data_IF_301591185480
#
_entry.id   IF_301591185480
#
_cell.length_a   1.000
_cell.length_b   1.000
_cell.length_c   1.000
_cell.angle_alpha   90.00
_cell.angle_beta   90.00
_cell.angle_gamma   90.00
#
_symmetry.space_group_name_H-M   'P 1'
#
loop_
_entity.id
_entity.type
_entity.pdbx_description
1 polymer ?
#
# COMPACT_ATOMS: atom_id res chain seq x y z
N UNK A 1 -18.86 11.77 -17.42
CA UNK A 1 -18.23 10.14 -17.60
C UNK A 1 -17.01 9.91 -17.33
N UNK A 2 -16.17 9.71 -19.16
CA UNK A 2 -15.44 8.93 -19.46
C UNK A 2 -13.85 9.49 -18.77
N UNK A 3 -13.61 11.02 -18.38
CA UNK A 3 -13.20 11.65 -17.81
C UNK A 3 -12.99 11.28 -16.17
N UNK A 4 -14.12 11.50 -15.59
CA UNK A 4 -14.56 10.66 -14.31
C UNK A 4 -13.75 9.75 -14.23
N UNK A 5 -13.68 8.26 -14.40
CA UNK A 5 -13.22 7.01 -14.44
C UNK A 5 -11.62 7.24 -14.38
N UNK A 6 -11.32 8.16 -15.62
CA UNK A 6 -10.11 7.82 -15.62
C UNK A 6 -9.30 8.78 -14.48
N UNK A 7 -10.08 9.88 -14.00
CA UNK A 7 -9.50 10.65 -12.97
C UNK A 7 -9.67 9.99 -11.66
N UNK A 8 -10.88 9.09 -11.50
CA UNK A 8 -10.30 8.09 -9.90
C UNK A 8 -9.35 7.33 -10.09
N UNK A 9 -8.98 6.79 -11.32
CA UNK A 9 -8.03 5.78 -11.22
C UNK A 9 -6.42 6.86 -11.03
N UNK A 10 -6.39 8.10 -11.62
CA UNK A 10 -5.15 8.84 -11.18
C UNK A 10 -4.89 9.25 -9.61
N UNK A 11 -6.58 9.14 -9.06
CA UNK A 11 -6.28 9.38 -7.42
C UNK A 11 -5.91 8.44 -7.03
N UNK A 12 -6.40 7.34 -7.27
CA UNK A 12 -5.97 5.78 -6.99
C UNK A 12 -4.22 5.70 -7.16
N UNK A 13 -4.14 6.48 -8.19
CA UNK A 13 -2.36 5.96 -8.36
C UNK A 13 -1.75 7.06 -7.07
N UNK A 14 -2.11 8.42 -7.07
CA UNK A 14 -1.92 9.54 -6.00
C UNK A 14 -1.86 8.84 -4.77
N UNK A 15 -2.67 8.24 -4.51
CA UNK A 15 -2.91 7.23 -3.13
C UNK A 15 -2.12 6.76 -2.54
N UNK A 16 -1.83 5.77 -3.85
CA UNK A 16 -0.50 4.58 -4.07
C UNK A 16 0.51 5.25 -3.32
N UNK A 17 1.15 6.26 -4.33
CA UNK A 17 2.50 6.90 -3.93
C UNK A 17 2.40 7.37 -2.85
N UNK A 18 1.22 8.76 -2.23
CA UNK A 18 1.76 8.86 -0.92
C UNK A 18 1.44 7.95 0.29
N UNK A 19 0.69 6.67 0.19
CA UNK A 19 1.11 5.55 1.25
C UNK A 19 2.44 5.30 1.27
N UNK A 20 3.02 4.93 0.11
CA UNK A 20 4.13 4.45 0.24
C UNK A 20 5.18 5.05 0.37
N UNK A 21 5.18 6.47 0.07
CA UNK A 21 5.92 7.55 0.62
C UNK A 21 5.66 7.79 2.43
N UNK A 22 4.32 8.24 3.40
CA UNK A 22 4.32 7.83 4.15
C UNK A 22 4.83 6.27 4.82
N UNK A 23 4.68 5.53 4.44
CA UNK A 23 5.27 4.34 5.03
C UNK A 23 6.71 4.33 4.86
N UNK A 24 7.90 5.13 3.73
CA UNK A 24 9.16 4.87 3.78
C UNK A 24 9.89 5.92 5.00
N UNK A 25 8.92 6.68 5.19
CA UNK A 25 8.94 7.93 6.19
C UNK A 25 8.85 7.38 7.44
N UNK A 26 7.77 6.88 7.78
CA UNK A 26 7.76 6.37 9.03
C UNK A 26 8.81 5.22 9.02
N UNK A 27 9.24 4.26 8.59
CA UNK A 27 10.35 2.97 8.56
C UNK A 27 11.74 3.62 8.60
N UNK A 28 11.63 4.89 8.09
CA UNK A 28 12.90 5.92 8.38
C UNK A 28 13.24 6.27 9.88
N UNK A 29 11.88 6.67 10.36
CA UNK A 29 11.95 7.36 11.86
C UNK A 29 11.73 6.37 12.94
N UNK A 30 11.40 4.77 12.94
CA UNK A 30 11.51 4.06 13.76
C UNK A 30 13.47 3.97 13.67
N UNK A 31 13.83 3.49 12.38
CA UNK A 31 15.23 2.97 12.07
C UNK A 31 16.13 4.09 12.88
N UNK A 32 15.43 5.67 13.29
CA UNK A 32 16.07 6.67 13.40
C UNK A 32 16.16 6.36 15.38
N UNK A 33 14.96 6.19 15.34
CA UNK A 33 14.73 6.13 17.11
C UNK A 33 15.32 4.58 17.29
N UNK A 34 15.21 3.75 17.19
CA UNK A 34 16.30 2.67 17.16
C UNK A 34 17.61 2.38 17.01
N UNK A 35 18.59 2.90 16.61
CA UNK A 35 19.55 3.61 16.24
C UNK A 35 20.02 4.42 17.67
N UNK A 36 19.30 5.36 17.98
CA UNK A 36 18.85 5.97 19.47
C UNK A 36 19.16 5.17 20.59
N UNK A 37 18.66 4.19 20.72
CA UNK A 37 18.26 3.88 21.65
C UNK A 37 19.58 2.62 21.82
N UNK A 38 20.10 1.91 20.75
CA UNK A 38 20.94 1.03 20.67
C UNK A 38 21.95 1.48 20.92
N UNK A 39 22.38 2.45 20.79
CA UNK A 39 23.60 3.33 20.92
C UNK A 39 23.47 4.42 22.37
N UNK A 40 22.73 4.14 23.29
CA UNK A 40 22.49 4.88 23.76
C UNK A 40 22.84 3.87 25.75
N UNK A 41 23.81 4.05 25.81
CA UNK A 41 24.17 3.20 27.17
C UNK A 41 23.15 3.10 28.20
N UNK A 42 22.30 3.79 28.51
CA UNK A 42 20.99 3.32 29.66
C UNK A 42 19.93 2.36 29.06
N UNK A 43 20.06 1.89 26.93
CA UNK A 43 19.18 1.25 26.92
C UNK A 43 19.29 -0.08 26.16
N UNK A 44 20.30 -0.52 26.34
CA UNK A 44 20.82 -1.18 25.82
C UNK A 44 20.27 -2.98 26.16
N UNK A 45 19.25 -2.99 27.06
CA UNK A 45 18.45 -4.09 27.34
C UNK A 45 16.69 -3.63 27.66
N UNK A 46 16.59 -1.90 27.41
CA UNK A 46 15.29 -2.02 27.44
C UNK A 46 14.14 -2.32 26.38
N UNK A 47 12.78 -3.06 27.22
CA UNK A 47 11.97 -3.28 25.93
C UNK A 47 11.48 -2.60 25.20
N UNK A 48 11.63 -1.25 25.25
CA UNK A 48 11.19 0.07 24.53
C UNK A 48 11.70 -0.71 22.98
N UNK A 49 13.25 -0.81 23.11
CA UNK A 49 14.25 -1.91 21.64
C UNK A 49 13.04 -2.68 21.16
N UNK A 50 12.91 -4.02 21.75
CA UNK A 50 11.64 -5.20 21.48
C UNK A 50 10.70 -4.25 20.55
N UNK A 51 10.11 -3.19 20.70
CA UNK A 51 8.51 -2.74 21.02
C UNK A 51 9.02 -2.31 19.57
N UNK A 52 10.22 -1.12 19.00
CA UNK A 52 10.05 -0.85 18.21
C UNK A 52 10.93 -1.19 16.41
N UNK A 53 11.55 -2.36 17.13
CA UNK A 53 11.91 -3.25 15.80
C UNK A 53 10.77 -4.13 15.41
N UNK A 54 9.41 -4.45 16.83
CA UNK A 54 8.27 -4.86 15.64
C UNK A 54 7.63 -4.10 15.36
N UNK A 55 7.60 -2.43 15.37
CA UNK A 55 6.74 -1.82 14.58
C UNK A 55 7.34 -1.34 13.46
N UNK A 56 8.65 -1.63 13.24
CA UNK A 56 9.47 -1.58 12.08
C UNK A 56 9.07 -3.04 11.10
N UNK A 57 9.41 -3.90 12.04
CA UNK A 57 8.87 -5.40 10.58
C UNK A 57 7.27 -5.05 10.40
N UNK A 58 6.46 -4.68 11.45
CA UNK A 58 5.28 -3.90 10.90
C UNK A 58 4.95 -3.17 9.92
N UNK A 59 5.68 -2.17 9.79
CA UNK A 59 5.84 -0.82 8.71
C UNK A 59 6.63 -2.01 7.48
N UNK A 60 6.89 -2.44 7.29
CA UNK A 60 7.87 -3.34 6.39
C UNK A 60 6.79 -4.39 5.46
N UNK A 61 5.97 -5.14 6.70
CA UNK A 61 4.95 -5.92 5.72
C UNK A 61 3.82 -5.15 6.12
N UNK A 62 3.30 -3.83 6.12
CA UNK A 62 2.45 -3.31 5.50
C UNK A 62 2.71 -2.29 4.03
N UNK A 63 3.69 -2.33 4.17
CA UNK A 63 5.00 -2.20 2.82
C UNK A 63 4.47 -2.91 1.90
N UNK A 64 4.52 -4.62 1.94
CA UNK A 64 3.95 -5.82 1.22
C UNK A 64 2.93 -5.29 0.87
N UNK A 65 1.91 -5.43 1.73
CA UNK A 65 0.39 -5.61 1.59
C UNK A 65 -0.45 -4.59 0.56
N UNK A 66 0.53 -2.84 0.91
CA UNK A 66 -0.29 -2.00 0.29
C UNK A 66 0.21 -1.74 -1.44
N UNK A 67 1.86 -2.63 -1.65
CA UNK A 67 2.11 -2.84 -3.03
C UNK A 67 1.23 -3.85 -3.63
N UNK A 68 0.81 -4.94 -2.81
CA UNK A 68 -0.09 -6.08 -3.15
C UNK A 68 -2.20 -5.31 -3.59
N UNK A 69 -2.23 -4.60 -2.75
CA UNK A 69 -3.04 -4.06 -2.48
C UNK A 69 -3.38 -3.03 -3.98
N UNK A 70 -2.22 -2.23 -4.48
CA UNK A 70 -1.99 -1.23 -5.62
C UNK A 70 -1.56 -2.03 -6.86
N UNK A 71 -1.05 -3.04 -6.73
CA UNK A 71 0.03 -3.90 -7.92
C UNK A 71 -1.29 -4.08 -9.26
N UNK A 72 -3.01 -3.94 -9.17
CA UNK A 72 -3.38 -3.93 -9.96
C UNK A 72 -4.59 -3.05 -9.92
N UNK A 73 -4.57 -1.73 -11.09
CA UNK A 73 -5.83 -1.43 -10.73
C UNK A 73 -7.21 -1.61 -10.26
N UNK A 74 -7.89 -0.60 -9.85
CA UNK A 74 -9.10 -1.04 -9.35
C UNK A 74 -10.07 -1.60 -10.71
N UNK A 75 -10.12 -0.51 -11.35
CA UNK A 75 -10.12 -0.49 -13.17
C UNK A 75 -10.05 -2.01 -14.03
N UNK A 76 -9.16 -2.32 -13.78
CA UNK A 76 -8.52 -4.05 -14.35
C UNK A 76 -9.40 -4.57 -13.58
N UNK A 77 -9.50 -5.07 -12.06
CA UNK A 77 -10.17 -5.68 -11.31
C UNK A 77 -11.45 -5.72 -11.56
N UNK A 78 -12.37 -4.75 -11.92
CA UNK A 78 -13.55 -4.58 -12.54
C UNK A 78 -13.94 -5.40 -13.80
N UNK A 79 -13.15 -5.59 -14.66
CA UNK A 79 -12.78 -6.51 -16.13
C UNK A 79 -13.10 -7.45 -15.41
N UNK A 80 -13.03 -8.51 -14.19
CA UNK A 80 -13.37 -9.55 -13.98
C UNK A 80 -14.29 -9.85 -13.71
N UNK A 81 -15.30 -9.16 -12.45
CA UNK A 81 -16.61 -8.82 -12.59
C UNK A 81 -17.72 -8.92 -13.64
N UNK A 82 -17.14 -7.72 -14.56
CA UNK A 82 -18.10 -7.10 -15.37
C UNK A 82 -17.98 -7.28 -16.44
N UNK A 83 -16.93 -7.96 -17.18
CA UNK A 83 -16.80 -7.62 -17.98
C UNK A 83 -16.40 -6.72 -19.62
N UNK A 84 -17.34 -7.39 -20.01
CA UNK A 84 -17.12 -6.05 -21.64
C UNK A 84 -17.86 -5.13 -20.83
N UNK A 85 -18.58 -4.92 -19.59
CA UNK A 85 -19.26 -3.93 -18.99
C UNK A 85 -18.71 -2.94 -18.48
N UNK A 86 -17.40 -3.26 -17.94
CA UNK A 86 -16.34 -2.73 -16.89
C UNK A 86 -15.74 -1.25 -17.30
N UNK A 87 -15.90 -0.53 -16.41
CA UNK A 87 -15.84 0.99 -16.84
C UNK A 87 -14.23 1.32 -17.71
N UNK A 88 -13.32 0.36 -17.30
CA UNK A 88 -12.38 0.37 -18.19
C UNK A 88 -12.31 0.30 -19.90
N UNK A 89 -13.81 -0.07 -20.28
CA UNK A 89 -13.82 0.02 -21.88
C UNK A 89 -14.66 1.21 -22.19
N UNK A 90 -14.71 1.93 -20.91
CA UNK A 90 -15.11 3.78 -21.57
C UNK A 90 -14.20 4.80 -21.40
N UNK A 91 -12.70 4.23 -21.30
CA UNK A 91 -11.68 4.93 -21.72
C UNK A 91 -11.17 4.97 -23.05
N UNK A 92 -10.71 6.34 -23.49
CA UNK A 92 -9.83 6.37 -24.73
C UNK A 92 -8.70 4.96 -24.85
N UNK A 93 -8.52 5.44 -26.29
CA UNK A 93 -7.37 3.87 -26.11
C UNK A 93 -6.16 4.10 -26.07
N UNK A 94 -4.98 5.40 -25.56
CA UNK A 94 -4.47 6.30 -24.99
C UNK A 94 -4.50 5.52 -23.45
N UNK A 95 -5.47 6.03 -22.66
CA UNK A 95 -5.50 6.13 -21.35
C UNK A 95 -6.25 4.49 -21.11
N UNK A 96 -6.72 3.50 -21.64
CA UNK A 96 -6.45 2.19 -21.39
C UNK A 96 -4.74 1.56 -21.94
N UNK A 97 -4.20 1.83 -22.59
CA UNK A 97 -2.48 1.56 -22.46
C UNK A 97 -2.00 2.12 -21.29
N UNK A 98 -2.42 3.19 -21.01
CA UNK A 98 -1.81 3.81 -19.80
C UNK A 98 -1.99 3.24 -18.70
N UNK A 99 -3.15 2.87 -18.14
CA UNK A 99 -3.74 1.83 -17.06
C UNK A 99 -2.77 0.58 -17.14
N UNK A 100 -3.48 -0.06 -18.82
CA UNK A 100 -2.28 -1.46 -18.93
C UNK A 100 -1.35 -1.45 -18.34
N UNK A 101 -0.28 -0.34 -18.92
CA UNK A 101 0.94 -0.10 -18.40
C UNK A 101 1.00 -0.17 -16.31
N UNK A 102 0.32 0.44 -15.90
CA UNK A 102 0.65 0.72 -14.61
C UNK A 102 -0.05 -0.74 -13.71
N UNK A 103 -0.45 -1.77 -14.25
CA UNK A 103 -0.96 -2.70 -14.35
C UNK A 103 0.58 -3.71 -14.17
N UNK A 104 1.80 -3.32 -14.57
CA UNK A 104 3.29 -3.98 -15.07
C UNK A 104 3.49 -4.53 -15.97
N UNK A 105 2.47 -3.93 -17.56
CA UNK A 105 2.34 -4.46 -18.73
C UNK A 105 2.98 -3.39 -19.90
N UNK A 106 4.26 -4.08 -20.08
CA UNK A 106 4.96 -3.01 -20.70
C UNK A 106 4.46 -3.14 -22.33
N UNK A 107 4.37 -4.31 -22.66
CA UNK A 107 3.70 -4.52 -24.05
C UNK A 107 2.48 -3.73 -24.44
N UNK A 108 1.98 -3.51 -25.64
CA UNK A 108 1.23 -2.83 -26.98
C UNK A 108 -0.17 -3.55 -26.36
N UNK A 109 -1.33 -3.10 -25.84
CA UNK A 109 -2.95 -3.16 -25.45
C UNK A 109 -3.14 -3.59 -26.58
N UNK A 110 -3.57 -4.70 -27.35
CA UNK A 110 -4.48 -4.63 -28.45
C UNK A 110 -5.70 -3.31 -28.65
N UNK A 111 -5.82 -2.93 -29.91
CA UNK A 111 -6.92 -1.72 -29.95
C UNK A 111 -7.96 -1.93 -29.48
N UNK A 112 -8.47 -3.11 -29.76
CA UNK A 112 -10.02 -3.71 -29.29
C UNK A 112 -9.38 -4.88 -28.18
N UNK A 113 -9.17 -4.93 -26.69
CA UNK A 113 -8.60 -5.87 -26.16
C UNK A 113 -9.90 -6.84 -25.36
N UNK A 114 -10.21 -7.69 -26.20
CA UNK A 114 -11.30 -8.81 -24.77
C UNK A 114 -11.14 -8.85 -23.27
N UNK A 115 -12.20 -8.84 -22.62
CA UNK A 115 -12.28 -9.27 -21.16
C UNK A 115 -11.11 -10.66 -20.78
N UNK A 116 -11.89 -11.16 -21.94
CA UNK A 116 -10.79 -12.82 -21.68
C UNK A 116 -9.24 -12.40 -21.57
N UNK A 117 -8.57 -11.65 -22.48
CA UNK A 117 -7.30 -11.54 -22.51
C UNK A 117 -6.62 -10.88 -21.71
N UNK A 118 -7.50 -9.51 -21.01
CA UNK A 118 -7.54 -9.10 -19.81
C UNK A 118 -7.12 -10.13 -18.22
N UNK A 119 -8.49 -10.25 -18.35
CA UNK A 119 -8.68 -11.45 -17.28
C UNK A 119 -7.00 -12.71 -17.01
N UNK A 120 -6.82 -13.16 -18.54
CA UNK A 120 -5.92 -14.66 -18.31
C UNK A 120 -4.37 -13.66 -17.96
N UNK A 121 -4.27 -12.29 -19.03
CA UNK A 121 -2.84 -11.90 -18.47
C UNK A 121 -2.51 -11.10 -17.52
N UNK A 122 -3.74 -11.08 -17.01
CA UNK A 122 -3.51 -10.15 -15.32
C UNK A 122 -3.52 -11.32 -14.39
N UNK A 123 -4.02 -12.71 -14.75
CA UNK A 123 -4.10 -13.99 -13.86
C UNK A 123 -5.00 -13.55 -12.60
N UNK A 124 -6.00 -12.91 -13.18
CA UNK A 124 -7.21 -12.44 -12.37
C UNK A 124 -8.30 -13.82 -11.45
N UNK A 125 -8.14 -14.85 -12.00
CA UNK A 125 -8.66 -15.98 -11.69
C UNK A 125 -8.01 -16.44 -10.26
N UNK A 126 -7.02 -16.51 -10.01
CA UNK A 126 -6.23 -16.86 -8.85
C UNK A 126 -5.80 -15.77 -7.90
N UNK A 127 -6.34 -14.53 -8.12
CA UNK A 127 -6.03 -13.34 -7.69
C UNK A 127 -6.15 -13.48 -6.06
N UNK A 128 -6.05 -13.24 -4.73
CA UNK A 128 -6.37 -13.57 -3.71
C UNK A 128 -6.54 -12.21 -3.46
N UNK A 129 -7.69 -11.93 -2.14
CA UNK A 129 -8.72 -10.62 -2.70
C UNK A 129 -7.89 -9.07 -1.33
N UNK A 130 -6.71 -8.96 -2.34
CA UNK A 130 -5.91 -8.26 -1.95
C UNK A 130 -6.71 -6.52 -1.53
N UNK A 131 -7.88 -6.11 -2.31
CA UNK A 131 -8.27 -5.13 -1.84
C UNK A 131 -9.29 -5.02 -0.38
N UNK A 132 -9.44 -6.73 -0.14
CA UNK A 132 -10.16 -6.43 1.08
C UNK A 132 -9.55 -6.98 1.93
N UNK A 133 -8.67 -7.79 2.04
CA UNK A 133 -7.75 -8.00 2.98
C UNK A 133 -6.65 -6.38 3.37
N UNK A 134 -6.36 -5.38 2.41
CA UNK A 134 -5.48 -4.48 2.48
C UNK A 134 -6.05 -3.27 3.57
N UNK A 135 -7.83 -3.22 2.95
CA UNK A 135 -8.33 -2.75 3.95
C UNK A 135 -8.30 -2.54 4.46
N UNK A 136 -8.89 -4.11 5.40
CA UNK A 136 -8.93 -4.28 7.01
C UNK A 136 -7.64 -3.93 7.74
N UNK A 137 -6.48 -4.66 6.44
CA UNK A 137 -4.59 -4.41 7.31
C UNK A 137 -4.48 -3.23 7.42
N UNK A 138 -4.85 -2.29 6.56
CA UNK A 138 -4.73 -0.71 6.80
C UNK A 138 -5.15 0.19 8.10
N UNK A 139 -6.41 -0.64 8.48
CA UNK A 139 -6.94 0.02 9.98
C UNK A 139 -6.80 -0.72 10.85
N UNK A 140 -6.07 -1.84 11.02
CA UNK A 140 -5.33 -2.40 12.28
C UNK A 140 -3.97 -1.96 12.49
N UNK A 141 -3.17 -1.84 11.55
CA UNK A 141 -2.04 -1.14 11.59
C UNK A 141 -2.10 0.09 11.59
N UNK A 142 -3.12 1.08 10.99
CA UNK A 142 -3.16 2.74 11.67
C UNK A 142 -3.50 2.50 13.46
N UNK A 143 -4.27 1.91 13.22
CA UNK A 143 -4.64 2.10 15.43
C UNK A 143 -3.45 1.23 16.01
N UNK A 144 -2.63 0.78 15.68
CA UNK A 144 -1.19 -0.01 16.21
C UNK A 144 -0.01 0.96 16.37
N UNK A 145 0.08 1.50 14.57
CA UNK A 145 1.11 2.33 15.04
C UNK A 145 0.60 3.64 15.96
N UNK A 146 -0.75 3.99 15.76
CA UNK A 146 -1.07 5.17 16.54
C UNK A 146 -0.88 5.00 17.84
N UNK A 147 -1.64 4.16 18.56
CA UNK A 147 -1.13 3.34 20.10
C UNK A 147 0.07 3.80 20.50
N UNK A 148 0.65 2.98 19.50
CA UNK A 148 2.04 2.88 19.83
C UNK A 148 2.99 3.94 19.74
N UNK A 149 2.78 4.96 18.91
CA UNK A 149 3.49 6.35 18.96
C UNK A 149 3.05 6.95 20.36
N UNK A 150 1.62 6.66 20.99
CA UNK A 150 0.63 7.77 22.11
C UNK A 150 1.22 7.00 23.05
N UNK A 151 1.72 5.98 23.13
CA UNK A 151 2.21 5.02 24.14
C UNK A 151 4.23 5.27 24.66
N UNK A 152 4.93 5.21 23.20
CA UNK A 152 6.55 5.54 23.64
C UNK A 152 6.24 7.37 23.87
N UNK A 153 5.45 7.75 23.07
CA UNK A 153 5.42 9.82 23.54
C UNK A 153 5.23 9.96 25.09
N UNK A 154 4.12 8.90 25.71
CA UNK A 154 3.44 8.93 27.13
C UNK A 154 4.76 8.69 28.01
N UNK A 155 5.53 7.05 27.68
CA UNK A 155 6.55 6.69 28.37
C UNK A 155 7.85 8.08 28.18
N UNK A 156 8.32 8.80 26.93
CA UNK A 156 8.90 9.74 27.07
C UNK A 156 9.29 10.37 27.79
N UNK A 157 7.69 11.62 27.92
CA UNK A 157 7.33 12.67 28.87
C UNK A 157 7.06 11.92 30.03
N UNK A 158 6.99 11.38 30.78
CA UNK A 158 7.12 10.63 32.24
C UNK A 158 8.70 10.03 32.92
N UNK A 159 9.72 9.44 31.78
CA UNK A 159 10.66 9.34 32.44
C UNK A 159 11.90 9.29 31.60
N UNK A 160 11.42 10.19 30.49
CA UNK A 160 12.49 10.56 29.01
C UNK A 160 13.54 9.48 28.80
N UNK A 161 12.51 8.07 28.89
CA UNK A 161 12.91 7.10 28.73
C UNK A 161 14.25 6.40 29.52
N UNK A 162 14.41 7.19 30.29
CA UNK A 162 15.18 7.03 31.80
C UNK A 162 14.57 6.27 32.64
N UNK A 163 14.72 4.99 33.38
CA UNK A 163 14.25 4.52 34.31
C UNK A 163 13.83 5.22 35.51
#
# INVERSE_FOLDING_TARGET
MKHEVFHLFIQEQKLYKTLSRIAKYLSIGFLIIYLYLLFSSSYTASPLIVVINYLAILTSFSGIITFKYFEIPTLLLEVFTEGSSAAFFQLGKEERQFVWRKAGREDILPSDPSPELIIRELYLFDRYPWKRIGKIYTVVYLTLILSSIFYLTSVYLETGFQN
#
